data_IF_148646727874
#
_entry.id   IF_148646727874
#
_cell.length_a   1.000
_cell.length_b   1.000
_cell.length_c   1.000
_cell.angle_alpha   90.00
_cell.angle_beta   90.00
_cell.angle_gamma   90.00
#
_symmetry.space_group_name_H-M   'P 1'
#
loop_
_entity.id
_entity.type
_entity.pdbx_description
1 polymer ?
#
# COMPACT_ATOMS: atom_id res chain seq x y z
N UNK A 1 -21.10 3.96 -9.60
CA UNK A 1 -22.16 4.15 -8.80
C UNK A 1 -20.44 4.33 -7.66
N UNK A 2 -20.78 5.76 -7.52
CA UNK A 2 -20.03 6.07 -5.96
C UNK A 2 -20.35 5.11 -4.66
N UNK A 3 -19.64 4.29 -4.06
CA UNK A 3 -20.10 3.67 -2.63
C UNK A 3 -19.76 4.73 -1.61
N UNK A 4 -21.31 5.27 -1.55
CA UNK A 4 -21.09 6.47 -0.41
C UNK A 4 -20.90 5.59 0.82
N UNK A 5 -20.28 5.56 2.13
CA UNK A 5 -20.26 5.05 3.49
C UNK A 5 -20.83 6.51 4.29
N UNK A 6 -21.82 6.38 5.22
CA UNK A 6 -22.33 7.51 6.10
C UNK A 6 -21.61 6.89 7.36
N UNK A 7 -20.83 7.82 8.12
CA UNK A 7 -20.27 7.92 9.29
C UNK A 7 -20.73 8.93 9.92
N UNK A 8 -21.11 8.35 11.35
CA UNK A 8 -21.51 9.83 12.46
C UNK A 8 -20.59 10.31 13.31
N UNK A 9 -19.96 10.98 13.49
CA UNK A 9 -18.76 11.16 14.08
C UNK A 9 -19.12 12.30 15.39
N UNK A 10 -19.13 11.95 16.90
CA UNK A 10 -19.61 12.18 17.67
C UNK A 10 -18.13 12.99 18.76
N UNK A 11 -18.13 14.42 19.14
CA UNK A 11 -17.21 14.50 19.66
C UNK A 11 -17.26 15.96 20.44
N UNK A 12 -16.49 16.68 21.04
CA UNK A 12 -16.17 17.45 21.91
C UNK A 12 -16.25 19.14 21.11
N UNK A 13 -15.94 18.87 19.60
CA UNK A 13 -15.60 20.03 18.81
C UNK A 13 -16.15 19.79 17.60
N UNK A 14 -16.51 21.31 16.97
CA UNK A 14 -17.38 21.37 15.79
C UNK A 14 -16.37 20.70 14.41
N UNK A 15 -17.91 20.65 13.22
CA UNK A 15 -17.11 20.06 12.34
C UNK A 15 -16.08 20.62 11.32
N UNK A 16 -16.61 22.20 12.03
CA UNK A 16 -15.11 22.88 11.20
C UNK A 16 -13.92 22.59 12.15
N UNK A 17 -13.76 22.40 12.98
CA UNK A 17 -12.54 22.24 13.93
C UNK A 17 -11.83 20.68 13.77
N UNK A 18 -13.09 19.81 13.69
CA UNK A 18 -12.20 18.76 12.87
C UNK A 18 -11.98 18.02 12.17
N UNK A 19 -12.87 18.59 10.80
CA UNK A 19 -12.15 18.19 9.29
C UNK A 19 -11.18 18.78 8.70
N UNK A 20 -10.63 19.96 9.26
CA UNK A 20 -9.14 20.08 9.55
C UNK A 20 -7.71 19.07 9.72
N UNK A 21 -8.33 18.60 10.82
CA UNK A 21 -7.30 17.36 11.67
C UNK A 21 -7.16 16.22 11.04
N UNK A 22 -8.65 15.78 10.36
CA UNK A 22 -8.63 14.97 10.36
C UNK A 22 -7.74 14.53 8.15
N UNK A 23 -8.22 15.52 7.70
CA UNK A 23 -7.80 16.16 6.35
C UNK A 23 -6.20 16.03 6.14
N UNK A 24 -5.65 16.41 7.84
CA UNK A 24 -4.33 16.45 7.68
C UNK A 24 -4.04 15.08 8.21
N UNK A 25 -3.96 14.40 8.80
CA UNK A 25 -4.09 13.14 9.13
C UNK A 25 -4.07 12.08 8.55
N UNK A 26 -5.15 12.19 7.40
CA UNK A 26 -5.20 11.51 6.12
C UNK A 26 -3.91 11.57 5.23
N UNK A 27 -4.10 12.68 4.97
CA UNK A 27 -2.77 13.14 4.00
C UNK A 27 -1.49 12.72 4.58
N UNK A 28 -1.15 12.56 5.70
CA UNK A 28 -0.08 12.67 6.42
C UNK A 28 0.24 10.74 6.21
N UNK A 29 -0.36 10.17 6.58
CA UNK A 29 -0.86 8.41 5.93
C UNK A 29 -0.96 8.21 4.63
N UNK A 30 -1.56 8.82 4.06
CA UNK A 30 -1.31 8.65 2.78
C UNK A 30 0.19 8.50 2.26
N UNK A 31 1.01 9.75 2.63
CA UNK A 31 2.40 9.72 2.05
C UNK A 31 3.02 8.89 2.79
N UNK A 32 3.02 8.79 3.85
CA UNK A 32 3.65 7.84 4.65
C UNK A 32 3.67 6.52 4.12
N UNK A 33 2.22 6.10 3.37
CA UNK A 33 2.09 4.44 2.51
C UNK A 33 2.64 4.67 1.53
N UNK A 34 2.65 6.11 1.00
CA UNK A 34 3.59 6.17 -0.52
C UNK A 34 5.22 5.78 -0.56
N UNK A 35 5.78 6.13 0.80
CA UNK A 35 6.74 6.05 0.90
C UNK A 35 7.11 4.19 1.61
N UNK A 36 6.81 4.19 2.01
CA UNK A 36 6.67 2.74 2.69
C UNK A 36 6.58 1.64 1.14
N UNK A 37 5.81 2.13 0.00
CA UNK A 37 5.55 1.36 -1.18
C UNK A 37 6.46 1.47 -1.96
N UNK A 38 7.52 2.88 -2.50
CA UNK A 38 8.32 3.44 -2.99
C UNK A 38 9.70 2.27 -2.69
N UNK A 39 9.61 2.57 -1.01
CA UNK A 39 10.92 1.32 -0.64
C UNK A 39 10.68 -0.50 -0.68
N UNK A 40 9.45 -0.73 -0.96
CA UNK A 40 9.38 -2.07 -1.18
C UNK A 40 9.24 -2.08 -2.92
N UNK A 41 8.97 -1.17 -3.66
CA UNK A 41 9.10 -0.90 -4.96
C UNK A 41 10.95 -1.33 -5.29
N UNK A 42 11.70 -0.52 -4.66
CA UNK A 42 13.01 -0.34 -4.54
C UNK A 42 13.57 -1.99 -4.53
N UNK A 43 13.29 -2.52 -3.72
CA UNK A 43 13.47 -3.60 -2.90
C UNK A 43 13.02 -5.12 -4.02
N UNK A 44 11.90 -4.86 -4.74
CA UNK A 44 11.41 -5.87 -5.71
C UNK A 44 12.22 -5.39 -7.04
N UNK A 45 12.59 -4.19 -7.12
CA UNK A 45 13.81 -3.76 -8.42
C UNK A 45 14.90 -4.49 -8.46
N UNK A 46 15.35 -4.57 -7.09
CA UNK A 46 16.96 -5.45 -6.99
C UNK A 46 16.96 -6.48 -7.68
N UNK A 47 15.43 -6.83 -7.16
CA UNK A 47 15.53 -9.02 -7.85
C UNK A 47 15.06 -9.08 -9.12
N UNK A 48 14.18 -8.15 -9.28
CA UNK A 48 14.03 -8.05 -10.75
C UNK A 48 15.28 -7.84 -11.72
N UNK A 49 16.36 -6.84 -11.53
CA UNK A 49 17.33 -6.98 -12.29
C UNK A 49 17.93 -7.63 -11.76
N UNK A 50 18.36 -8.29 -10.54
CA UNK A 50 19.50 -9.56 -10.34
C UNK A 50 19.20 -10.90 -11.50
N UNK A 51 17.43 -11.51 -11.50
CA UNK A 51 16.81 -12.54 -11.87
C UNK A 51 16.36 -12.47 -13.39
N UNK A 52 16.80 -11.01 -13.70
CA UNK A 52 15.96 -10.88 -15.06
C UNK A 52 14.64 -11.08 -15.62
N UNK A 53 13.86 -10.85 -14.29
CA UNK A 53 12.41 -11.52 -14.24
C UNK A 53 11.79 -10.94 -13.65
N UNK A 54 10.46 -10.12 -13.94
CA UNK A 54 9.75 -9.17 -13.32
C UNK A 54 8.94 -9.98 -11.96
N UNK A 55 8.26 -9.23 -11.20
CA UNK A 55 7.18 -9.47 -10.21
C UNK A 55 6.28 -10.23 -10.41
N UNK A 56 5.95 -10.09 -11.39
CA UNK A 56 4.93 -11.33 -11.91
C UNK A 56 4.97 -12.65 -12.00
N UNK A 57 6.23 -12.66 -13.16
CA UNK A 57 6.40 -13.78 -13.25
C UNK A 57 7.18 -14.52 -12.26
N UNK A 58 8.09 -13.85 -11.14
CA UNK A 58 8.48 -14.33 -10.27
C UNK A 58 7.11 -15.21 -8.90
N UNK A 59 6.71 -14.04 -8.97
CA UNK A 59 5.17 -14.72 -7.62
C UNK A 59 4.47 -16.38 -8.76
N UNK A 60 4.65 -16.15 -9.93
CA UNK A 60 3.55 -17.03 -10.72
C UNK A 60 4.68 -18.65 -10.31
N UNK A 61 6.09 -18.58 -10.54
CA UNK A 61 7.45 -19.48 -10.34
C UNK A 61 7.25 -20.11 -8.69
N UNK A 62 7.33 -19.10 -7.64
CA UNK A 62 7.22 -19.18 -6.42
C UNK A 62 6.00 -20.11 -5.84
N UNK A 63 4.88 -19.75 -6.56
CA UNK A 63 4.07 -20.06 -5.59
C UNK A 63 4.00 -21.36 -6.36
N UNK A 64 3.99 -21.87 -7.79
CA UNK A 64 4.56 -23.25 -8.44
C UNK A 64 5.30 -23.80 -7.06
N UNK A 65 6.28 -23.74 -7.01
CA UNK A 65 7.21 -24.32 -6.28
C UNK A 65 8.39 -24.38 -7.03
N UNK A 66 8.42 -24.01 -8.35
CA UNK A 66 9.66 -24.17 -9.21
C UNK A 66 11.12 -23.50 -8.75
N UNK A 67 11.11 -22.12 -8.10
CA UNK A 67 12.26 -21.70 -7.57
C UNK A 67 12.89 -22.50 -6.20
N UNK A 68 12.39 -23.48 -5.70
CA UNK A 68 12.92 -24.11 -4.49
C UNK A 68 12.55 -23.15 -3.06
N UNK A 69 13.67 -23.70 -2.31
CA UNK A 69 13.28 -23.07 -0.75
C UNK A 69 14.66 -22.05 -0.56
N UNK A 70 15.51 -21.74 -1.49
CA UNK A 70 16.32 -20.52 -1.01
C UNK A 70 15.86 -18.77 -0.43
N UNK A 71 16.44 -18.84 0.55
CA UNK A 71 15.90 -18.03 1.20
C UNK A 71 15.49 -16.58 0.75
N UNK A 72 16.43 -16.32 -0.33
CA UNK A 72 16.34 -15.10 -0.88
C UNK A 72 14.99 -14.80 -2.11
N UNK A 73 14.40 -15.53 -2.74
CA UNK A 73 12.67 -16.01 -3.02
C UNK A 73 11.67 -15.87 -1.79
N UNK A 74 11.98 -16.25 -0.48
CA UNK A 74 10.95 -15.56 0.66
C UNK A 74 11.27 -13.82 0.35
N UNK A 75 12.66 -13.49 1.08
CA UNK A 75 12.87 -12.08 0.96
C UNK A 75 11.99 -11.04 -0.13
N UNK A 76 12.15 -11.96 -1.98
CA UNK A 76 11.76 -11.47 -2.31
C UNK A 76 10.39 -11.02 -2.69
N UNK A 77 9.44 -12.42 -2.03
CA UNK A 77 7.55 -12.27 -1.77
C UNK A 77 7.37 -11.64 -0.95
N UNK A 78 8.21 -11.29 0.17
CA UNK A 78 7.51 -10.55 1.06
C UNK A 78 7.79 -9.28 0.82
N UNK A 79 9.08 -8.66 -0.24
CA UNK A 79 9.58 -7.41 -0.48
C UNK A 79 7.69 -6.60 -1.04
N UNK A 80 7.38 -7.86 -2.46
CA UNK A 80 6.41 -7.77 -3.29
C UNK A 80 4.78 -7.93 -2.13
N UNK A 81 4.84 -8.65 -1.30
CA UNK A 81 3.43 -8.07 -0.71
C UNK A 81 3.49 -6.99 0.10
N UNK A 82 5.11 -6.29 0.87
CA UNK A 82 4.70 -5.23 1.26
C UNK A 82 4.78 -4.25 0.43
N UNK A 83 4.73 -4.20 -0.94
CA UNK A 83 4.62 -3.58 -2.01
C UNK A 83 3.25 -3.40 -2.76
N UNK A 84 2.51 -4.46 -2.83
CA UNK A 84 1.09 -4.45 -2.80
C UNK A 84 0.02 -3.95 -1.45
N UNK A 85 0.39 -4.26 -0.30
CA UNK A 85 -0.11 -3.91 0.85
C UNK A 85 0.01 -2.37 0.99
N UNK A 86 1.05 -1.77 0.52
CA UNK A 86 1.33 -0.25 0.95
C UNK A 86 0.60 0.61 -0.11
N UNK A 87 0.75 0.08 -1.31
CA UNK A 87 0.25 0.56 -2.91
C UNK A 87 -1.84 0.32 -2.69
N UNK A 88 -2.06 -0.57 -2.46
CA UNK A 88 -2.88 -0.58 -1.42
C UNK A 88 -3.98 -0.12 -0.91
N UNK A 89 -2.76 0.66 0.50
CA UNK A 89 -3.22 1.29 1.50
C UNK A 89 -3.32 2.85 0.92
N UNK A 90 -2.31 3.00 0.70
CA UNK A 90 -1.73 4.50 -0.80
C UNK A 90 -3.80 4.61 -0.95
N UNK A 91 -3.83 4.06 -2.03
CA UNK A 91 -5.11 4.19 -3.08
C UNK A 91 -6.30 4.14 -2.48
N UNK A 92 -6.74 3.29 -1.12
CA UNK A 92 -7.72 3.79 -0.02
C UNK A 92 -7.94 5.00 0.33
N UNK A 93 -6.41 5.72 0.84
CA UNK A 93 -6.30 6.65 1.60
C UNK A 93 -6.26 7.75 0.59
N UNK A 94 -5.75 8.10 -0.37
CA UNK A 94 -6.31 8.85 -1.65
C UNK A 94 -7.57 8.85 -2.04
N UNK A 95 -8.28 8.45 -2.20
CA UNK A 95 -10.11 7.98 -2.66
C UNK A 95 -10.72 8.17 -1.77
N UNK A 96 -10.44 8.95 -0.41
CA UNK A 96 -11.05 9.37 0.55
C UNK A 96 -11.66 10.63 0.31
N UNK A 97 -12.74 10.70 0.31
CA UNK A 97 -13.38 12.60 0.16
C UNK A 97 -14.36 12.85 1.00
N UNK A 98 -15.41 13.41 1.05
CA UNK A 98 -16.25 14.41 2.24
C UNK A 98 -17.23 15.18 0.97
N UNK A 99 -18.24 14.63 1.34
CA UNK A 99 -19.50 14.78 1.16
C UNK A 99 -19.97 16.48 2.24
N UNK A 100 -19.33 17.66 1.18
CA UNK A 100 -19.70 19.01 1.74
C UNK A 100 -21.30 19.08 1.94
#
# INVERSE_FOLDING_TARGET
MENTTIFTLSGRHSHEEIMPVINEALKEQADFAYTRFLGFEKECRVYETKYEMNSEEFLKKFESGELGDDLHWFDWYAALRGKTLWEKKHSILRGISWKA
#
